data_IF_098994591118
#
_entry.id   IF_098994591118
#
_cell.length_a   1.000
_cell.length_b   1.000
_cell.length_c   1.000
_cell.angle_alpha   90.00
_cell.angle_beta   90.00
_cell.angle_gamma   90.00
#
_symmetry.space_group_name_H-M   'P 1'
#
loop_
_entity.id
_entity.type
_entity.pdbx_description
1 polymer ?
#
# COMPACT_ATOMS: atom_id res chain seq x y z
N UNK A 1 -1.37 -9.14 1.55
CA UNK A 1 -1.76 -7.65 2.34
C UNK A 1 -2.13 -6.70 0.59
N UNK A 2 -3.03 -6.23 1.58
CA UNK A 2 -3.23 -5.25 0.30
C UNK A 2 -3.00 -3.22 0.98
N UNK A 3 -2.84 -2.75 -0.12
CA UNK A 3 -1.78 -1.53 -0.06
C UNK A 3 -2.23 -0.42 -0.60
N UNK A 4 -3.33 0.74 -0.11
CA UNK A 4 -3.25 1.98 -0.80
C UNK A 4 -2.26 2.88 -0.01
N UNK A 5 -1.61 3.28 -0.86
CA UNK A 5 -0.12 4.24 -0.48
C UNK A 5 0.44 4.68 -1.56
N UNK A 6 0.18 6.17 -1.21
CA UNK A 6 2.01 6.61 -2.23
C UNK A 6 3.09 6.23 -1.52
N UNK A 7 3.96 5.48 -2.38
CA UNK A 7 4.96 5.46 -2.31
C UNK A 7 6.05 6.57 -3.34
N UNK A 8 6.43 6.59 -1.74
CA UNK A 8 7.71 8.07 -2.21
C UNK A 8 9.13 7.81 -1.61
N UNK A 9 10.03 8.66 -2.56
CA UNK A 9 11.41 8.48 -2.37
C UNK A 9 12.21 8.49 -1.13
N UNK A 10 11.36 9.36 0.19
CA UNK A 10 12.06 9.53 1.60
C UNK A 10 11.07 8.21 2.03
N UNK A 11 10.51 7.26 1.72
CA UNK A 11 9.83 6.88 3.13
C UNK A 11 10.21 5.49 3.16
N UNK A 12 11.59 5.45 3.62
CA UNK A 12 12.67 4.02 3.80
C UNK A 12 12.04 2.90 5.12
N UNK A 13 11.23 3.50 5.96
CA UNK A 13 10.56 2.54 6.39
C UNK A 13 9.45 1.56 5.72
N UNK A 14 8.78 2.47 5.18
CA UNK A 14 7.86 1.69 4.17
C UNK A 14 8.48 0.72 2.79
N UNK A 15 9.55 1.01 2.74
CA UNK A 15 10.13 0.72 1.78
C UNK A 15 10.57 -0.76 2.60
N UNK A 16 11.08 -0.99 3.48
CA UNK A 16 11.95 -2.07 4.26
C UNK A 16 11.00 -3.12 4.94
N UNK A 17 9.61 -2.32 5.19
CA UNK A 17 8.72 -3.48 5.51
C UNK A 17 8.14 -3.94 4.57
N UNK A 18 7.71 -3.42 3.11
CA UNK A 18 7.63 -4.12 2.30
C UNK A 18 8.66 -5.10 1.90
N UNK A 19 9.56 -5.38 1.70
CA UNK A 19 10.73 -6.38 1.36
C UNK A 19 10.91 -7.13 2.40
N UNK A 20 10.65 -6.87 3.98
CA UNK A 20 10.33 -7.85 4.51
C UNK A 20 9.19 -8.45 4.85
N UNK A 21 7.88 -8.36 3.88
CA UNK A 21 6.75 -8.91 3.68
C UNK A 21 7.22 -9.63 2.55
N UNK A 22 7.86 -9.46 1.53
CA UNK A 22 7.90 -10.24 0.05
C UNK A 22 9.30 -11.61 0.89
N UNK A 23 10.19 -11.09 1.50
CA UNK A 23 11.15 -12.24 2.01
C UNK A 23 10.34 -13.08 2.93
N UNK A 24 9.06 -12.67 3.28
CA UNK A 24 8.49 -13.91 4.06
C UNK A 24 7.48 -14.22 3.25
N UNK A 25 7.63 -14.09 1.91
CA UNK A 25 6.39 -14.84 0.87
C UNK A 25 5.35 -14.47 1.19
N UNK A 26 5.31 -13.24 1.51
CA UNK A 26 3.79 -12.30 1.96
C UNK A 26 3.09 -11.97 0.17
N UNK A 27 2.22 -12.39 -0.09
CA UNK A 27 1.78 -11.68 -1.30
C UNK A 27 1.24 -10.31 -1.05
N UNK A 28 2.17 -9.55 -1.77
CA UNK A 28 1.32 -7.93 -1.69
C UNK A 28 0.71 -7.34 -2.96
N UNK A 29 -0.33 -6.54 -2.85
CA UNK A 29 -0.66 -5.76 -3.66
C UNK A 29 -0.85 -4.24 -3.59
N UNK A 30 -0.13 -3.76 -4.37
CA UNK A 30 0.40 -2.10 -4.23
C UNK A 30 -0.56 -1.36 -5.25
N UNK A 31 -1.55 -0.65 -4.97
CA UNK A 31 -2.06 0.35 -5.70
C UNK A 31 -1.30 1.69 -5.24
N UNK A 32 -0.66 2.59 -6.11
CA UNK A 32 0.50 3.72 -5.50
C UNK A 32 0.51 4.83 -6.79
N UNK A 33 0.83 6.19 -6.44
CA UNK A 33 1.62 6.94 -7.81
C UNK A 33 3.11 6.29 -7.82
N UNK A 34 3.50 6.44 -8.53
CA UNK A 34 4.65 5.66 -8.94
C UNK A 34 5.39 6.92 -8.99
N UNK A 35 6.57 7.60 -8.71
CA UNK A 35 7.73 8.83 -8.88
C UNK A 35 9.06 7.81 -10.08
N UNK A 36 8.70 8.62 -11.20
CA UNK A 36 9.95 7.91 -12.27
C UNK A 36 11.41 7.52 -11.48
N UNK A 37 11.44 8.24 -10.11
CA UNK A 37 13.08 7.52 -9.40
C UNK A 37 12.98 6.23 -8.99
N UNK A 38 11.49 6.04 -8.84
CA UNK A 38 11.15 4.81 -7.57
C UNK A 38 11.71 3.49 -9.05
N UNK A 39 11.60 4.28 -10.41
CA UNK A 39 11.74 2.86 -11.29
C UNK A 39 13.00 1.50 -11.02
N UNK A 40 13.73 1.57 -10.29
CA UNK A 40 14.40 0.51 -9.80
C UNK A 40 14.13 -0.06 -8.54
N UNK A 41 13.34 0.60 -7.38
CA UNK A 41 12.70 -0.32 -6.14
C UNK A 41 10.89 -0.96 -6.49
N UNK A 42 10.19 -0.02 -8.10
CA UNK A 42 9.57 -1.27 -8.68
C UNK A 42 9.86 -2.71 -8.90
N UNK A 43 11.19 -2.21 -10.33
CA UNK A 43 11.24 -3.44 -10.99
C UNK A 43 11.84 -4.09 -9.72
N UNK A 44 12.76 -4.40 -8.80
CA UNK A 44 13.15 -5.01 -7.48
C UNK A 44 11.53 -5.70 -7.22
N UNK A 45 10.69 -4.94 -6.69
CA UNK A 45 9.90 -5.33 -6.10
C UNK A 45 8.70 -6.33 -6.69
N UNK A 46 8.44 -6.01 -8.61
CA UNK A 46 7.68 -6.75 -9.04
C UNK A 46 8.58 -8.21 -9.46
N UNK A 47 9.69 -8.33 -9.41
CA UNK A 47 10.80 -9.36 -10.08
C UNK A 47 10.73 -10.32 -8.53
N UNK A 48 10.14 -9.86 -7.15
CA UNK A 48 9.74 -10.77 -6.11
C UNK A 48 8.67 -10.69 -5.77
N UNK A 49 7.47 -10.62 -6.72
CA UNK A 49 6.30 -11.19 -6.79
C UNK A 49 5.41 -10.11 -5.88
N UNK A 50 5.71 -8.72 -5.68
CA UNK A 50 4.95 -8.06 -5.52
C UNK A 50 3.64 -7.20 -7.04
N UNK A 51 2.82 -7.17 -6.82
CA UNK A 51 1.77 -7.12 -7.58
C UNK A 51 1.65 -5.26 -7.18
N UNK A 52 2.34 -4.60 -8.50
CA UNK A 52 2.02 -3.32 -8.15
C UNK A 52 0.93 -2.95 -9.46
N UNK A 53 0.21 -1.64 -9.09
CA UNK A 53 -0.30 -0.90 -10.22
C UNK A 53 -0.11 0.91 -10.34
N UNK A 54 0.21 1.50 -10.68
CA UNK A 54 -0.24 3.16 -10.89
C UNK A 54 -1.38 3.55 -11.07
N UNK A 55 -1.79 4.39 -9.75
CA UNK A 55 -2.97 4.90 -9.85
C UNK A 55 -3.46 6.49 -9.01
N UNK A 56 -3.41 7.13 -9.37
CA UNK A 56 -4.01 8.31 -8.26
C UNK A 56 -4.84 8.28 -7.72
N UNK A 57 -4.67 8.55 -6.10
CA UNK A 57 -6.11 8.19 -4.97
C UNK A 57 -5.33 8.70 -3.78
N UNK A 58 -6.97 8.98 -3.30
CA UNK A 58 -6.75 9.92 -1.93
C UNK A 58 -6.67 8.88 -0.94
N UNK A 59 -6.36 7.76 -0.83
CA UNK A 59 -6.28 6.82 0.25
C UNK A 59 -4.96 5.79 0.84
N UNK A 60 -5.17 6.57 1.95
CA UNK A 60 -3.93 5.82 3.07
C UNK A 60 -4.27 4.53 3.89
N UNK A 61 -4.37 3.29 3.21
CA UNK A 61 -4.98 2.03 3.27
C UNK A 61 -4.35 0.87 3.44
N UNK A 62 -4.05 0.04 4.44
CA UNK A 62 -3.76 -1.44 4.67
C UNK A 62 -4.30 -2.46 4.86
N UNK A 63 -4.66 -3.47 4.43
CA UNK A 63 -5.75 -4.62 4.59
C UNK A 63 -4.52 -5.71 4.96
N UNK A 64 -4.35 -6.54 6.39
CA UNK A 64 -3.53 -7.65 6.56
C UNK A 64 -4.92 -8.45 6.47
N UNK A 65 -4.11 -9.76 6.22
CA UNK A 65 -4.67 -11.36 5.92
C UNK A 65 -6.19 -11.00 6.28
N UNK A 66 -6.95 -10.67 5.48
CA UNK A 66 -8.73 -9.82 4.99
C UNK A 66 -8.79 -9.44 6.34
N UNK A 67 -8.67 -9.08 7.34
CA UNK A 67 -9.16 -8.82 8.87
C UNK A 67 -8.61 -7.36 9.53
N UNK A 68 -7.14 -7.60 9.66
CA UNK A 68 -6.63 -6.12 10.09
C UNK A 68 -6.47 -5.20 9.15
N UNK A 69 -6.93 -4.09 9.50
CA UNK A 69 -6.94 -2.72 9.00
C UNK A 69 -6.57 -1.46 9.56
N UNK A 70 -5.25 -1.25 8.44
CA UNK A 70 -4.64 0.35 9.08
C UNK A 70 -5.35 1.29 8.33
N UNK A 71 -6.34 2.33 8.47
CA UNK A 71 -6.31 3.43 7.50
C UNK A 71 -5.98 5.02 8.33
N UNK A 72 -5.43 5.72 7.62
CA UNK A 72 -4.89 6.75 7.67
C UNK A 72 -5.09 8.09 7.16
N UNK A 73 -5.72 8.96 8.19
CA UNK A 73 -6.03 10.95 7.96
C UNK A 73 -4.84 11.48 7.19
N UNK A 74 -3.87 10.74 8.00
CA UNK A 74 -2.45 11.95 7.25
C UNK A 74 -1.83 11.04 6.07
N UNK A 75 -1.78 12.23 5.09
CA UNK A 75 -0.38 12.15 3.98
C UNK A 75 1.12 11.38 4.19
N UNK A 76 0.99 10.01 4.43
CA UNK A 76 2.53 9.85 5.00
C UNK A 76 3.30 10.33 3.98
N UNK A 77 3.52 10.59 2.84
CA UNK A 77 4.39 11.74 2.19
C UNK A 77 5.17 12.39 3.02
N UNK A 78 4.33 13.07 3.60
CA UNK A 78 4.72 14.25 4.06
C UNK A 78 5.55 14.10 5.87
N UNK A 79 6.22 14.63 6.32
CA UNK A 79 6.94 14.70 7.86
C UNK A 79 6.07 15.67 8.51
N UNK A 80 5.38 15.29 9.62
CA UNK A 80 4.53 15.66 10.41
C UNK A 80 5.03 15.47 11.82
N UNK A 81 4.96 16.69 12.62
CA UNK A 81 4.63 15.92 14.12
C UNK A 81 3.88 15.27 14.91
N UNK A 82 2.82 15.11 13.82
CA UNK A 82 1.94 13.74 14.44
C UNK A 82 1.16 13.61 12.87
N UNK A 83 0.80 11.65 13.92
CA UNK A 83 0.13 11.05 12.50
C UNK A 83 -1.03 10.71 13.06
N UNK A 84 -2.56 10.93 11.88
CA UNK A 84 -3.49 10.03 12.73
C UNK A 84 -4.07 8.90 11.75
N UNK A 85 -4.04 8.05 12.15
CA UNK A 85 -4.72 7.14 11.68
C UNK A 85 -4.99 5.97 13.08
N UNK A 86 -6.05 5.07 12.04
CA UNK A 86 -7.00 3.71 13.07
C UNK A 86 -6.29 2.49 12.81
N UNK A 87 -5.92 1.73 13.92
CA UNK A 87 -6.29 0.24 13.55
C UNK A 87 -6.89 -0.69 13.82
N UNK A 88 -7.93 -1.56 13.21
CA UNK A 88 -9.05 -1.96 13.70
C UNK A 88 -8.33 -3.40 13.40
N UNK A 89 -8.45 -4.31 14.48
CA UNK A 89 -8.28 -5.71 14.54
C UNK A 89 -9.03 -6.62 14.16
N UNK A 90 -9.13 -7.83 13.35
CA UNK A 90 -9.96 -8.34 13.17
C UNK A 90 -11.06 -8.08 12.58
N UNK A 91 -11.48 -7.01 12.12
CA UNK A 91 -12.45 -5.64 11.28
C UNK A 91 -12.83 -6.73 10.22
N UNK A 92 -13.82 -7.54 9.97
CA UNK A 92 -13.71 -8.27 8.41
C UNK A 92 -14.83 -6.98 7.84
N UNK A 93 -15.75 -6.58 8.39
CA UNK A 93 -16.75 -5.28 7.58
C UNK A 93 -15.86 -4.16 7.15
N UNK A 94 -15.23 -3.68 8.06
CA UNK A 94 -13.93 -2.74 7.33
C UNK A 94 -12.98 -2.81 6.32
N UNK A 95 -12.87 -4.53 6.46
CA UNK A 95 -11.22 -4.65 5.69
C UNK A 95 -12.39 -5.28 4.10
N UNK A 96 -13.81 -5.81 4.21
CA UNK A 96 -14.23 -5.88 2.98
C UNK A 96 -14.78 -4.75 2.76
N UNK A 97 -15.17 -3.47 2.93
CA UNK A 97 -15.14 -2.31 2.55
C UNK A 97 -14.06 -1.69 1.74
N UNK A 98 -13.11 -1.55 2.29
CA UNK A 98 -12.24 -0.92 1.83
C UNK A 98 -11.49 -2.07 0.70
N UNK A 99 -11.90 -3.44 0.72
CA UNK A 99 -11.44 -4.00 -0.38
C UNK A 99 -12.14 -3.88 -1.43
N UNK A 100 -13.32 -3.48 -1.27
CA UNK A 100 -14.19 -3.45 -2.96
C UNK A 100 -13.81 -2.21 -3.04
N UNK A 101 -13.84 -1.08 -2.53
CA UNK A 101 -12.51 0.31 -2.87
C UNK A 101 -11.35 -0.16 -3.64
N UNK A 102 -10.33 -0.76 -3.19
CA UNK A 102 -9.47 -1.19 -3.66
C UNK A 102 -9.48 -1.70 -5.12
N UNK A 103 -10.34 -2.71 -4.82
CA UNK A 103 -10.21 -3.74 -6.34
C UNK A 103 -10.89 -2.89 -7.43
N UNK A 104 -11.84 -2.05 -7.44
CA UNK A 104 -12.56 -0.94 -8.16
C UNK A 104 -11.39 -0.04 -8.36
N UNK A 105 -10.47 0.17 -7.83
CA UNK A 105 -9.26 1.40 -8.04
C UNK A 105 -8.52 0.29 -8.89
N UNK A 106 -7.98 -0.48 -8.37
CA UNK A 106 -7.01 -1.75 -9.33
C UNK A 106 -7.62 -2.36 -10.29
N UNK A 107 -8.50 -2.41 -11.23
CA UNK A 107 -9.40 -2.56 -12.01
C UNK A 107 -8.78 -1.20 -13.28
N UNK A 108 -9.04 0.61 -12.67
CA UNK A 108 -8.62 1.25 -13.47
C UNK A 108 -7.02 1.59 -13.36
N UNK A 109 -6.33 0.89 -12.64
CA UNK A 109 -4.99 1.21 -12.42
C UNK A 109 -4.15 0.55 -13.62
N UNK A 110 -2.74 1.37 -13.97
CA UNK A 110 -1.87 0.95 -15.11
C UNK A 110 -0.59 -0.34 -14.64
N UNK A 111 -0.44 -1.30 -15.69
CA UNK A 111 0.03 -2.45 -14.64
C UNK A 111 1.43 -1.83 -14.83
N UNK A 112 2.53 -1.97 -14.08
CA UNK A 112 3.99 -1.57 -14.63
C UNK A 112 4.87 -2.79 -14.33
#
# INVERSE_FOLDING_TARGET
MIALSRLDENQDILKEALHNALKRKISVKLLSKLPRSLNEDIKRYASNGMSLKEQDHGMNAYIIDKKKVVLALSDFSKEKPEYHFTIWNNNKPAAAMIQKYFDHCWQQGKSV
#
